data_IF_586704563561
#
_entry.id   IF_586704563561
#
_cell.length_a   1.000
_cell.length_b   1.000
_cell.length_c   1.000
_cell.angle_alpha   90.00
_cell.angle_beta   90.00
_cell.angle_gamma   90.00
#
_symmetry.space_group_name_H-M   'P 1'
#
loop_
_entity.id
_entity.type
_entity.pdbx_description
1 polymer ?
#
# COMPACT_ATOMS: atom_id res chain seq x y z
N UNK A 1 -3.46 -42.93 1.50
CA UNK A 1 -4.84 -41.91 0.61
C UNK A 1 -4.24 -40.95 -0.75
N UNK A 2 -4.32 -41.56 -1.61
CA UNK A 2 -3.86 -41.27 -2.95
C UNK A 2 -4.23 -39.98 -3.67
N UNK A 3 -4.07 -38.91 -3.26
CA UNK A 3 -3.58 -37.46 -4.20
C UNK A 3 -3.08 -37.66 -4.90
N UNK A 4 -4.33 -37.99 -6.34
CA UNK A 4 -3.56 -37.83 -7.89
C UNK A 4 -2.95 -36.53 -7.64
N UNK A 5 -1.70 -36.50 -8.33
CA UNK A 5 -1.71 -35.36 -8.69
C UNK A 5 -1.99 -34.28 -9.83
N UNK A 6 -3.19 -34.45 -10.42
CA UNK A 6 -4.33 -33.93 -10.89
C UNK A 6 -5.07 -33.31 -10.21
N UNK A 7 -5.14 -33.46 -8.20
CA UNK A 7 -6.14 -33.34 -7.59
C UNK A 7 -4.68 -32.11 -7.03
N UNK A 8 -3.57 -32.13 -7.11
CA UNK A 8 -2.84 -30.72 -6.70
C UNK A 8 -2.95 -30.20 -7.41
N UNK A 9 -3.05 -30.40 -8.45
CA UNK A 9 -2.56 -29.37 -9.80
C UNK A 9 -4.30 -28.83 -9.79
N UNK A 10 -5.46 -29.27 -9.54
CA UNK A 10 -7.02 -28.51 -9.29
C UNK A 10 -6.56 -27.87 -8.34
N UNK A 11 -6.63 -27.98 -7.31
CA UNK A 11 -6.54 -27.38 -6.04
C UNK A 11 -5.88 -25.93 -6.12
N UNK A 12 -4.36 -26.09 -6.73
CA UNK A 12 -3.67 -25.16 -7.22
C UNK A 12 -4.12 -23.81 -8.04
N UNK A 13 -4.80 -24.37 -8.53
CA UNK A 13 -5.62 -23.16 -10.12
C UNK A 13 -6.74 -22.67 -9.10
N UNK A 14 -7.78 -23.55 -8.43
CA UNK A 14 -8.62 -22.66 -7.52
C UNK A 14 -8.25 -21.73 -6.21
N UNK A 15 -7.29 -21.96 -5.77
CA UNK A 15 -6.58 -21.24 -4.97
C UNK A 15 -5.96 -19.96 -5.37
N UNK A 16 -5.51 -19.88 -7.02
CA UNK A 16 -5.01 -18.87 -7.73
C UNK A 16 -6.33 -17.91 -8.16
N UNK A 17 -7.40 -18.64 -8.91
CA UNK A 17 -8.04 -18.08 -9.04
C UNK A 17 -9.32 -16.94 -7.99
N UNK A 18 -9.14 -17.93 -6.54
CA UNK A 18 -9.29 -17.47 -5.62
C UNK A 18 -8.81 -16.28 -5.02
N UNK A 19 -7.44 -15.84 -5.52
CA UNK A 19 -6.75 -14.45 -5.34
C UNK A 19 -7.13 -13.64 -6.09
N UNK A 20 -7.99 -13.91 -7.08
CA UNK A 20 -8.04 -13.14 -8.22
C UNK A 20 -9.40 -12.02 -7.69
N UNK A 21 -10.51 -12.93 -6.52
CA UNK A 21 -11.34 -11.90 -6.56
C UNK A 21 -10.94 -10.89 -5.54
N UNK A 22 -10.51 -10.08 -5.79
CA UNK A 22 -10.05 -8.47 -4.81
C UNK A 22 -11.08 -7.94 -6.00
N UNK A 23 -12.36 -7.62 -5.12
CA UNK A 23 -13.29 -6.51 -5.44
C UNK A 23 -12.52 -5.36 -5.93
N UNK A 24 -12.57 -4.91 -6.86
CA UNK A 24 -11.71 -2.92 -7.53
C UNK A 24 -12.01 -1.93 -6.36
N UNK A 25 -12.15 -2.23 -5.23
CA UNK A 25 -12.96 -1.05 -4.83
C UNK A 25 -10.94 -0.89 -4.33
N UNK A 26 -10.63 0.91 -4.78
CA UNK A 26 -9.06 1.66 -4.34
C UNK A 26 -9.59 2.27 -3.34
N UNK A 27 -9.87 1.83 -1.92
CA UNK A 27 -9.54 2.93 -1.19
C UNK A 27 -8.29 3.67 -0.52
N UNK A 28 -8.20 4.58 0.26
CA UNK A 28 -6.63 5.31 0.70
C UNK A 28 -7.43 5.57 2.04
N UNK A 29 -6.33 5.38 3.10
CA UNK A 29 -6.42 5.92 4.35
C UNK A 29 -6.49 7.55 4.14
N UNK A 30 -6.88 8.02 5.09
CA UNK A 30 -7.48 9.41 4.98
C UNK A 30 -7.44 9.94 6.67
N UNK A 31 -6.34 10.79 6.57
CA UNK A 31 -5.91 11.35 8.14
C UNK A 31 -4.89 12.38 7.89
N UNK A 32 -4.73 13.28 8.92
CA UNK A 32 -4.29 14.35 9.37
C UNK A 32 -3.30 14.48 10.49
N UNK A 33 -2.06 14.19 10.68
CA UNK A 33 -1.52 14.47 12.50
C UNK A 33 -0.22 15.00 12.63
N UNK A 34 -0.14 16.06 13.85
CA UNK A 34 1.30 16.05 14.49
C UNK A 34 1.77 15.31 14.77
N UNK A 35 3.06 14.63 15.13
CA UNK A 35 3.58 14.27 16.39
C UNK A 35 3.71 12.99 16.26
N UNK A 36 4.13 12.08 17.38
CA UNK A 36 4.24 10.51 17.58
C UNK A 36 2.87 10.11 18.15
N UNK A 37 1.95 10.77 19.14
CA UNK A 37 1.07 10.75 19.76
C UNK A 37 -0.14 10.77 18.65
N UNK A 38 -0.13 11.03 17.06
CA UNK A 38 -0.99 11.29 16.18
C UNK A 38 -1.37 9.97 15.37
N UNK A 39 -2.93 9.68 15.06
CA UNK A 39 -3.27 8.49 14.47
C UNK A 39 -2.55 8.23 12.87
N UNK A 40 -2.28 9.52 12.49
CA UNK A 40 -1.62 9.50 10.91
C UNK A 40 0.06 9.54 11.33
N UNK A 41 0.37 8.72 12.16
CA UNK A 41 1.90 8.94 12.02
C UNK A 41 2.37 7.76 11.19
N UNK A 42 3.88 7.59 11.58
CA UNK A 42 4.18 6.78 10.44
C UNK A 42 5.74 5.68 11.45
N UNK A 43 5.86 4.68 12.09
CA UNK A 43 4.93 3.39 11.11
C UNK A 43 3.86 3.40 11.48
N UNK A 44 2.95 3.37 10.57
CA UNK A 44 1.08 3.08 10.56
C UNK A 44 0.75 1.90 11.39
N UNK A 45 -0.25 1.82 12.38
CA UNK A 45 -0.18 1.42 13.03
C UNK A 45 -1.67 0.17 12.57
N UNK A 46 -2.87 1.11 12.20
CA UNK A 46 -3.79 0.65 11.95
C UNK A 46 -4.26 0.04 10.48
N UNK A 47 -4.90 -1.08 11.08
CA UNK A 47 -5.32 -1.60 9.79
C UNK A 47 -7.07 -1.55 9.22
N UNK A 48 -7.61 -1.85 8.00
CA UNK A 48 -8.94 -1.42 7.76
C UNK A 48 -9.98 -1.60 8.62
N UNK A 49 -10.26 -2.60 9.41
CA UNK A 49 -11.04 -2.96 10.29
C UNK A 49 -11.00 -1.77 11.34
N UNK A 50 -10.04 -1.43 11.69
CA UNK A 50 -9.41 -0.61 13.10
C UNK A 50 -10.13 0.81 12.77
N UNK A 51 -10.08 1.00 11.55
CA UNK A 51 -10.17 2.78 10.73
C UNK A 51 -11.47 3.63 11.96
N UNK A 52 -12.43 2.64 12.18
CA UNK A 52 -13.60 3.23 12.57
C UNK A 52 -13.52 3.19 13.84
N UNK A 53 -12.80 3.06 14.73
CA UNK A 53 -12.54 3.05 16.10
C UNK A 53 -11.76 3.98 16.45
N UNK A 54 -10.81 4.53 15.70
CA UNK A 54 -9.74 5.38 15.84
C UNK A 54 -9.99 6.68 15.21
N UNK A 55 -10.39 7.61 16.22
CA UNK A 55 -10.63 9.40 15.83
C UNK A 55 -9.51 9.89 14.47
N UNK A 56 -10.41 10.63 14.02
CA UNK A 56 -9.41 11.52 12.54
C UNK A 56 -8.82 10.34 11.52
N UNK A 57 -8.96 9.10 11.64
CA UNK A 57 -8.44 8.11 10.81
C UNK A 57 -10.02 7.63 10.24
N UNK A 58 -9.81 7.65 9.07
CA UNK A 58 -10.75 7.13 7.61
C UNK A 58 -10.47 6.10 6.40
N UNK A 59 -11.30 5.71 5.86
CA UNK A 59 -10.97 5.07 4.55
C UNK A 59 -11.86 5.49 4.01
N UNK A 60 -11.01 6.12 2.77
CA UNK A 60 -12.16 6.44 1.66
C UNK A 60 -12.06 5.86 0.61
N UNK A 61 -13.43 5.69 -0.45
CA UNK A 61 -13.01 5.80 -1.67
C UNK A 61 -12.26 6.55 -2.56
N UNK A 62 -11.40 5.99 -3.59
CA UNK A 62 -10.41 7.02 -4.13
C UNK A 62 -10.65 6.69 -5.79
N UNK A 63 -11.34 7.54 -6.71
CA UNK A 63 -11.77 7.27 -8.29
C UNK A 63 -10.26 7.30 -8.70
N UNK A 64 -9.43 7.58 -8.37
CA UNK A 64 -8.01 7.65 -9.33
C UNK A 64 -7.32 6.68 -9.04
N UNK A 65 -7.76 5.78 -7.90
CA UNK A 65 -6.66 4.79 -7.39
C UNK A 65 -5.61 4.85 -6.86
N UNK A 66 -5.40 6.14 -6.81
CA UNK A 66 -3.87 6.49 -6.21
C UNK A 66 -4.04 7.25 -4.87
N UNK A 67 -2.84 6.83 -3.87
CA UNK A 67 -3.21 7.43 -2.34
C UNK A 67 -1.80 7.77 -2.35
N UNK A 68 -1.74 8.95 -1.71
CA UNK A 68 -0.74 9.53 -1.34
C UNK A 68 -0.30 9.61 0.21
N UNK A 69 0.69 9.71 0.62
CA UNK A 69 1.45 9.92 2.01
C UNK A 69 2.37 11.46 1.87
N UNK A 70 2.24 12.19 2.60
CA UNK A 70 3.02 13.71 3.23
C UNK A 70 3.55 13.21 4.10
N UNK A 71 4.62 13.72 4.55
CA UNK A 71 5.42 13.93 5.72
C UNK A 71 6.52 15.80 5.27
N UNK A 72 5.54 16.31 6.10
CA UNK A 72 6.33 17.78 6.67
C UNK A 72 7.10 17.86 7.33
N UNK A 73 8.24 18.78 7.36
CA UNK A 73 9.55 18.61 8.65
C UNK A 73 10.36 17.79 8.64
N UNK A 74 10.77 16.70 7.77
CA UNK A 74 11.74 15.76 7.79
C UNK A 74 12.89 15.82 6.51
N UNK A 75 13.44 16.82 7.35
CA UNK A 75 14.88 17.06 6.12
C UNK A 75 16.32 17.47 6.58
N UNK A 76 17.12 18.10 6.36
CA UNK A 76 18.28 18.35 7.39
C UNK A 76 17.98 20.02 7.24
N UNK A 77 17.02 20.03 6.89
CA UNK A 77 16.48 21.67 7.27
C UNK A 77 15.95 22.05 7.64
N UNK A 78 15.36 21.78 8.91
CA UNK A 78 14.05 21.50 9.77
C UNK A 78 14.38 21.03 11.51
N UNK A 79 15.71 21.88 12.19
CA UNK A 79 15.70 21.83 13.66
C UNK A 79 14.75 21.36 14.41
N UNK A 80 13.55 22.01 13.96
CA UNK A 80 12.42 21.77 15.13
C UNK A 80 11.38 20.78 14.67
N UNK A 81 11.02 20.16 15.52
CA UNK A 81 10.67 18.50 15.33
C UNK A 81 8.78 19.29 15.66
N UNK A 82 8.57 20.47 16.63
CA UNK A 82 7.21 20.81 16.44
C UNK A 82 6.58 20.90 14.57
N UNK A 83 6.78 20.96 14.16
CA UNK A 83 6.58 21.12 13.05
C UNK A 83 6.31 20.08 11.83
N UNK A 84 6.67 18.54 12.52
CA UNK A 84 6.88 17.62 11.74
C UNK A 84 4.87 17.17 11.60
N UNK A 85 4.29 16.91 10.55
CA UNK A 85 3.10 16.84 10.10
C UNK A 85 2.91 15.77 8.71
N UNK A 86 2.19 14.79 9.63
CA UNK A 86 1.91 13.28 8.47
C UNK A 86 0.23 13.62 8.25
N UNK A 87 0.37 13.40 6.47
CA UNK A 87 -0.80 13.14 6.16
C UNK A 87 -1.25 12.11 5.18
N UNK A 88 -2.12 11.21 5.01
CA UNK A 88 -2.21 10.83 4.17
C UNK A 88 -3.88 10.88 3.16
N UNK A 89 -3.86 10.59 2.16
CA UNK A 89 -5.30 11.18 1.43
C UNK A 89 -5.47 10.55 -0.18
N UNK A 90 -6.17 10.62 -0.62
CA UNK A 90 -6.29 10.24 -1.92
C UNK A 90 -5.84 11.35 -2.59
N UNK A 91 -5.11 10.85 -3.96
CA UNK A 91 -4.85 11.90 -4.84
C UNK A 91 -5.50 12.02 -6.02
N UNK A 92 -5.90 13.16 -6.64
CA UNK A 92 -6.57 13.34 -7.43
C UNK A 92 -6.12 12.86 -9.04
N UNK A 93 -5.15 12.84 -9.08
CA UNK A 93 -3.96 12.19 -10.28
C UNK A 93 -2.53 11.73 -9.69
N UNK A 94 -2.59 10.51 -10.41
CA UNK A 94 -0.87 9.74 -10.36
C UNK A 94 -0.20 10.20 -10.57
N UNK A 95 0.88 9.69 -10.60
CA UNK A 95 2.26 10.21 -11.13
C UNK A 95 2.21 9.98 -12.77
N UNK A 96 3.04 10.95 -13.38
CA UNK A 96 2.72 10.80 -14.90
C UNK A 96 3.63 9.49 -15.44
N UNK A 97 4.53 8.67 -14.85
CA UNK A 97 4.98 7.29 -15.06
C UNK A 97 3.62 6.40 -14.70
N UNK A 98 3.04 6.60 -13.69
CA UNK A 98 2.13 5.61 -13.64
C UNK A 98 2.90 4.54 -12.24
N UNK A 99 3.88 5.01 -11.98
CA UNK A 99 4.52 4.31 -10.70
C UNK A 99 4.97 4.83 -9.38
N UNK A 100 4.25 3.62 -8.47
CA UNK A 100 4.74 3.99 -7.24
C UNK A 100 5.84 4.35 -7.02
N UNK A 101 6.20 5.85 -5.94
CA UNK A 101 7.53 6.16 -5.69
C UNK A 101 7.21 7.27 -4.22
N UNK A 102 8.42 7.40 -3.64
CA UNK A 102 8.43 8.44 -2.99
C UNK A 102 9.74 9.35 -3.25
N UNK A 103 9.35 10.49 -2.49
CA UNK A 103 10.70 11.61 -2.99
C UNK A 103 10.52 12.72 -2.21
N UNK A 104 11.92 13.66 -1.75
CA UNK A 104 11.30 14.84 -1.68
C UNK A 104 11.15 16.03 -2.83
N UNK A 105 10.27 16.61 -2.58
CA UNK A 105 9.28 17.30 -3.62
C UNK A 105 8.68 18.60 -2.83
N UNK A 106 7.89 19.25 -3.48
CA UNK A 106 6.91 20.82 -3.20
C UNK A 106 5.95 20.26 -3.32
N UNK A 107 4.96 20.36 -2.27
CA UNK A 107 3.67 20.05 -2.04
C UNK A 107 2.68 21.50 -1.62
N UNK A 108 2.09 22.38 -2.54
CA UNK A 108 1.33 23.05 -1.57
C UNK A 108 2.29 24.44 -1.03
N UNK A 109 3.11 24.27 -1.90
CA UNK A 109 4.70 25.48 -1.64
C UNK A 109 5.26 25.20 -0.67
N UNK A 110 5.27 23.96 0.02
CA UNK A 110 6.17 23.28 0.95
C UNK A 110 6.82 22.06 0.72
N UNK A 111 8.21 22.01 1.13
CA UNK A 111 9.23 21.36 0.96
C UNK A 111 8.81 19.83 1.71
N UNK A 112 8.45 18.76 1.53
CA UNK A 112 7.99 17.26 1.53
C UNK A 112 8.34 16.51 1.51
N UNK A 113 8.66 15.37 2.17
CA UNK A 113 8.53 13.99 1.80
C UNK A 113 7.35 13.26 1.10
N UNK A 114 6.83 12.75 0.06
CA UNK A 114 5.82 12.22 -0.40
C UNK A 114 6.10 11.03 -1.13
N UNK A 115 5.11 10.26 -1.06
CA UNK A 115 4.82 9.02 -1.87
C UNK A 115 3.41 8.69 -2.10
N UNK A 116 3.50 8.50 -3.89
CA UNK A 116 2.66 7.86 -4.52
C UNK A 116 2.77 6.85 -4.42
N UNK A 117 1.24 5.97 -4.61
CA UNK A 117 0.93 4.48 -4.20
C UNK A 117 -0.30 4.07 -5.18
N UNK A 118 -0.34 3.37 -5.96
CA UNK A 118 -1.70 2.75 -6.55
C UNK A 118 -1.81 1.02 -6.26
N UNK A 119 -3.51 1.41 -5.05
CA UNK A 119 -3.85 0.07 -4.41
C UNK A 119 -4.94 0.53 -3.43
N UNK A 120 -5.47 -0.48 -3.21
CA UNK A 120 -6.30 -0.27 -1.78
C UNK A 120 -5.73 -0.33 -0.84
N UNK A 121 -5.72 0.85 0.08
CA UNK A 121 -4.94 0.81 1.45
C UNK A 121 -3.48 1.25 1.27
N UNK A 122 -2.67 1.26 0.11
CA UNK A 122 -1.43 1.07 -0.13
C UNK A 122 -0.47 2.21 0.60
N UNK A 123 -0.94 3.33 0.90
CA UNK A 123 -0.43 4.73 1.69
C UNK A 123 -0.23 4.52 3.27
N UNK A 124 -0.73 2.88 3.68
CA UNK A 124 -0.68 2.47 5.44
C UNK A 124 1.32 2.49 5.80
N UNK A 125 2.07 2.00 4.98
CA UNK A 125 3.45 1.88 5.07
C UNK A 125 4.34 2.45 4.16
N UNK A 126 5.86 2.69 4.21
CA UNK A 126 6.51 2.36 2.90
C UNK A 126 6.62 0.86 2.08
N UNK A 127 6.47 1.39 0.85
CA UNK A 127 5.63 0.67 -0.22
C UNK A 127 6.90 -0.35 -0.25
N UNK A 128 6.75 -1.26 0.13
CA UNK A 128 7.45 -2.38 0.11
C UNK A 128 7.11 -3.41 -1.68
N UNK A 129 6.87 -2.83 -2.59
CA UNK A 129 6.21 -3.30 -3.78
C UNK A 129 7.07 -4.43 -4.12
N UNK A 130 6.82 -5.72 -3.61
CA UNK A 130 7.40 -7.17 -4.06
C UNK A 130 6.68 -7.30 -5.18
N UNK A 131 8.09 -7.18 -6.68
CA UNK A 131 7.72 -7.39 -7.79
C UNK A 131 6.49 -8.18 -8.10
N UNK A 132 5.38 -8.54 -8.71
CA UNK A 132 4.83 -9.37 -9.39
C UNK A 132 5.67 -10.51 -10.03
N UNK A 133 6.56 -10.35 -10.76
CA UNK A 133 7.42 -11.33 -11.14
C UNK A 133 7.68 -12.29 -10.59
N UNK A 134 8.51 -12.04 -9.49
CA UNK A 134 8.41 -12.95 -8.06
C UNK A 134 7.84 -13.97 -8.04
N UNK A 135 7.00 -13.61 -7.59
CA UNK A 135 5.84 -14.36 -7.34
C UNK A 135 5.08 -15.63 -8.98
N UNK A 136 5.44 -14.96 -9.88
CA UNK A 136 4.99 -15.61 -11.13
C UNK A 136 6.14 -16.90 -11.21
N UNK A 137 7.59 -16.03 -10.62
CA UNK A 137 8.62 -16.83 -10.97
C UNK A 137 8.26 -18.29 -9.30
N UNK A 138 8.25 -18.18 -8.69
CA UNK A 138 7.97 -18.62 -7.34
C UNK A 138 6.37 -19.57 -8.03
N UNK A 139 5.56 -19.72 -8.70
CA UNK A 139 4.65 -20.54 -9.35
C UNK A 139 4.90 -21.53 -10.54
N UNK A 140 5.80 -20.97 -11.16
CA UNK A 140 6.81 -21.53 -12.25
C UNK A 140 7.29 -22.83 -11.98
N UNK A 141 8.79 -22.51 -10.44
CA UNK A 141 9.50 -23.56 -9.91
C UNK A 141 8.60 -24.65 -9.42
N UNK A 142 7.81 -24.10 -8.69
CA UNK A 142 6.47 -25.00 -8.02
C UNK A 142 5.71 -26.01 -8.80
N UNK A 143 5.57 -25.81 -9.76
CA UNK A 143 4.51 -26.39 -10.68
C UNK A 143 5.44 -27.37 -11.67
N UNK A 144 6.63 -27.20 -12.27
CA UNK A 144 7.68 -27.68 -12.58
C UNK A 144 8.44 -28.49 -11.67
N UNK A 145 8.28 -28.40 -10.58
CA UNK A 145 8.52 -29.97 -9.76
C UNK A 145 7.38 -30.73 -9.32
N UNK A 146 6.54 -30.05 -8.96
CA UNK A 146 5.27 -31.08 -9.28
C UNK A 146 4.70 -31.46 -10.73
N UNK A 147 5.04 -31.21 -11.82
CA UNK A 147 4.71 -32.26 -13.01
C UNK A 147 5.89 -32.96 -13.70
N UNK A 148 7.28 -33.11 -12.54
CA UNK A 148 8.42 -33.75 -12.49
C UNK A 148 7.66 -34.84 -11.72
N UNK A 149 7.15 -35.16 -11.00
CA UNK A 149 6.90 -36.34 -10.99
C UNK A 149 5.57 -37.01 -10.84
#
# INVERSE_FOLDING_TARGET
MNIKVKNIVILYILINLFSVSNGLLRRCFQCRSRGELGSCKDPFKFNATQVDEEPGLTTIPCASGWCGKVIEGGGTYSADDFDMAIQRMCVQRGPDDNEDRCAFTVYNNRKVFMCFCQGDLCNSGNSLTIPKYILVIFTLVTLSRLLKF
#
